data_IF_482262891180
#
_entry.id   IF_482262891180
#
_cell.length_a   1.000
_cell.length_b   1.000
_cell.length_c   1.000
_cell.angle_alpha   90.00
_cell.angle_beta   90.00
_cell.angle_gamma   90.00
#
_symmetry.space_group_name_H-M   'P 1'
#
loop_
_entity.id
_entity.type
_entity.pdbx_description
1 polymer ?
#
# COMPACT_ATOMS: atom_id res chain seq x y z
N UNK A 1 44.02 -5.73 46.18
CA UNK A 1 43.38 -4.18 46.80
C UNK A 1 43.50 -3.12 45.98
N UNK A 2 42.51 -2.91 45.49
CA UNK A 2 41.35 -1.70 46.18
C UNK A 2 41.36 -0.55 45.50
N UNK A 3 41.18 -0.06 44.27
CA UNK A 3 40.03 0.78 44.06
C UNK A 3 40.23 1.98 44.48
N UNK A 4 40.24 3.45 43.92
CA UNK A 4 39.52 4.47 43.84
C UNK A 4 39.65 5.24 43.35
N UNK A 5 38.88 5.31 41.67
CA UNK A 5 39.01 6.84 41.23
C UNK A 5 37.14 7.17 40.61
N UNK A 6 36.80 7.73 41.71
CA UNK A 6 35.74 8.56 41.46
C UNK A 6 35.55 9.12 40.48
N UNK A 7 33.90 8.97 40.50
CA UNK A 7 32.73 9.39 39.82
C UNK A 7 32.51 10.56 39.34
N UNK A 8 32.49 11.09 37.97
CA UNK A 8 32.10 12.33 37.49
C UNK A 8 30.86 12.02 36.66
N UNK A 9 30.11 12.13 37.13
CA UNK A 9 28.55 11.92 36.63
C UNK A 9 28.42 13.39 35.75
N UNK A 10 28.60 13.36 33.89
CA UNK A 10 28.56 14.07 33.39
C UNK A 10 27.15 14.14 32.88
N UNK A 11 25.94 14.73 33.10
CA UNK A 11 24.64 14.91 32.94
C UNK A 11 24.97 15.61 31.64
N UNK A 12 24.72 14.82 30.43
CA UNK A 12 25.07 15.38 29.17
C UNK A 12 23.24 15.90 28.63
N UNK A 13 23.11 16.95 28.79
CA UNK A 13 21.99 17.57 28.27
C UNK A 13 21.37 17.22 27.48
N UNK A 14 19.82 16.86 27.01
CA UNK A 14 18.93 16.39 25.83
C UNK A 14 18.79 18.01 25.39
N UNK A 15 19.41 18.10 24.43
CA UNK A 15 19.98 19.25 23.52
C UNK A 15 18.67 18.54 21.66
N UNK A 16 17.12 18.68 22.13
CA UNK A 16 16.27 18.70 20.98
C UNK A 16 16.28 20.03 20.17
N UNK A 17 17.09 20.03 19.30
CA UNK A 17 17.31 20.75 18.00
C UNK A 17 17.05 20.22 16.36
N UNK A 18 15.54 20.02 16.56
CA UNK A 18 14.47 20.20 15.36
C UNK A 18 15.32 20.08 13.86
N UNK A 19 15.74 19.14 13.24
CA UNK A 19 16.08 19.55 11.83
C UNK A 19 14.42 18.24 11.51
N UNK A 20 13.64 18.86 10.95
CA UNK A 20 12.23 18.51 10.32
C UNK A 20 12.91 17.81 8.99
N UNK A 21 13.59 16.79 8.59
CA UNK A 21 13.73 15.40 7.96
C UNK A 21 12.60 14.42 8.00
N UNK A 22 11.21 14.53 7.55
CA UNK A 22 10.28 13.26 7.82
C UNK A 22 10.54 12.24 7.47
N UNK A 23 11.54 11.56 8.26
CA UNK A 23 12.40 10.32 8.17
C UNK A 23 11.13 9.32 7.44
N UNK A 24 11.48 8.82 6.36
CA UNK A 24 10.68 8.04 6.56
C UNK A 24 10.36 7.08 7.26
N UNK A 25 9.25 6.28 7.91
CA UNK A 25 8.88 5.51 8.54
C UNK A 25 8.88 4.49 8.02
N UNK A 26 9.14 3.59 7.69
CA UNK A 26 9.67 2.55 7.49
C UNK A 26 9.33 1.49 8.43
N UNK A 27 8.18 1.00 8.66
CA UNK A 27 7.50 -0.05 9.25
C UNK A 27 7.63 -1.31 8.82
N UNK A 28 8.23 -2.18 9.62
CA UNK A 28 8.67 -3.74 9.22
C UNK A 28 7.28 -4.20 9.94
N UNK A 29 6.85 -5.36 9.06
CA UNK A 29 5.85 -6.32 9.54
C UNK A 29 6.42 -7.62 10.79
N UNK A 30 5.66 -7.46 11.66
CA UNK A 30 6.66 -8.24 12.77
C UNK A 30 6.72 -9.81 12.46
N UNK A 31 8.18 -10.54 12.74
CA UNK A 31 8.18 -11.86 12.54
C UNK A 31 8.49 -11.98 10.85
N UNK A 32 9.00 -11.38 9.92
CA UNK A 32 8.81 -11.19 8.75
C UNK A 32 9.97 -10.41 8.16
N UNK A 33 10.45 -10.84 6.94
CA UNK A 33 11.53 -9.96 5.91
C UNK A 33 10.84 -8.56 5.52
N UNK A 34 9.79 -7.92 5.47
CA UNK A 34 9.02 -7.35 5.05
C UNK A 34 9.11 -6.16 5.60
N UNK A 35 9.36 -5.17 4.95
CA UNK A 35 9.10 -3.41 5.56
C UNK A 35 8.51 -2.85 4.41
N UNK A 36 7.56 -1.57 4.91
CA UNK A 36 7.24 -0.81 4.22
C UNK A 36 7.38 0.54 4.29
N UNK A 37 6.77 1.75 3.24
CA UNK A 37 6.48 2.68 3.72
C UNK A 37 5.37 3.44 3.12
N UNK A 38 4.59 4.28 3.88
CA UNK A 38 3.21 4.15 3.19
C UNK A 38 3.11 6.42 3.14
N UNK A 39 3.39 6.73 1.94
CA UNK A 39 3.68 7.99 1.57
C UNK A 39 2.73 8.43 0.43
N UNK A 40 2.36 9.62 0.39
CA UNK A 40 1.59 10.74 -0.86
C UNK A 40 3.11 11.43 -0.81
N UNK A 41 3.12 11.74 -2.18
CA UNK A 41 3.97 13.38 -2.52
C UNK A 41 2.52 14.44 -2.10
N UNK A 42 3.19 15.46 -1.24
CA UNK A 42 2.29 16.71 -0.89
C UNK A 42 1.77 17.66 -1.61
N UNK A 43 2.18 17.54 -3.30
CA UNK A 43 2.21 18.62 -3.80
C UNK A 43 1.11 18.06 -4.78
N UNK A 44 1.66 16.25 -5.38
CA UNK A 44 0.76 15.87 -6.23
C UNK A 44 -0.51 14.90 -5.79
N UNK A 45 -0.29 14.16 -4.60
CA UNK A 45 -0.90 13.46 -3.95
C UNK A 45 -0.26 12.11 -4.65
N UNK A 46 0.22 12.01 -5.19
CA UNK A 46 0.86 10.53 -5.89
C UNK A 46 1.15 9.59 -5.00
N UNK A 47 1.21 8.57 -5.40
CA UNK A 47 1.06 7.37 -4.16
C UNK A 47 2.68 7.17 -4.21
N UNK A 48 3.54 7.71 -3.31
CA UNK A 48 4.89 7.05 -3.44
C UNK A 48 5.06 5.88 -2.70
N UNK A 49 4.72 5.19 -2.13
CA UNK A 49 4.76 4.36 -1.14
C UNK A 49 5.27 3.03 -1.76
N UNK A 50 5.96 1.77 -0.59
CA UNK A 50 6.77 1.23 -1.45
C UNK A 50 6.63 0.03 -0.39
N UNK A 51 6.93 -1.13 -0.58
CA UNK A 51 6.92 -2.88 -0.11
C UNK A 51 8.77 -2.84 -0.14
N UNK A 52 9.48 -3.24 0.87
CA UNK A 52 10.48 -3.83 0.54
C UNK A 52 10.51 -5.21 1.38
N UNK A 53 11.20 -6.13 0.36
CA UNK A 53 11.24 -7.59 1.47
C UNK A 53 13.00 -8.04 1.07
N UNK A 54 13.09 -8.21 2.40
CA UNK A 54 14.64 -8.22 1.99
C UNK A 54 14.78 -10.07 1.93
N UNK A 55 16.35 -10.41 1.36
CA UNK A 55 16.40 -11.92 0.77
C UNK A 55 16.58 -12.89 1.66
N UNK A 56 15.97 -13.98 1.79
CA UNK A 56 16.42 -15.29 3.00
C UNK A 56 17.68 -15.44 3.64
N UNK A 57 18.51 -14.82 2.71
CA UNK A 57 20.35 -15.54 3.04
C UNK A 57 21.01 -14.01 3.24
N UNK A 58 20.38 -13.13 3.12
CA UNK A 58 21.16 -11.75 3.41
C UNK A 58 20.63 -10.97 4.85
N UNK A 59 21.12 -11.12 5.39
CA UNK A 59 21.63 -11.07 7.20
C UNK A 59 21.50 -9.48 7.29
N UNK A 60 22.14 -8.88 6.49
CA UNK A 60 22.47 -7.74 6.48
C UNK A 60 21.30 -6.09 5.72
N UNK A 61 20.74 -7.17 4.80
CA UNK A 61 19.47 -6.49 4.49
C UNK A 61 20.05 -5.16 3.41
N UNK A 62 21.16 -6.09 2.49
CA UNK A 62 21.94 -5.45 1.63
C UNK A 62 20.97 -6.07 -0.18
N UNK A 63 20.10 -6.76 0.08
CA UNK A 63 19.69 -7.73 -1.05
C UNK A 63 18.53 -7.98 -0.95
N UNK A 64 17.27 -7.21 -1.68
CA UNK A 64 15.66 -6.91 -1.51
C UNK A 64 15.22 -6.67 -2.67
N UNK A 65 13.62 -7.08 -2.79
CA UNK A 65 12.69 -6.50 -3.54
C UNK A 65 12.01 -5.62 -3.48
N UNK A 66 12.09 -4.74 -4.08
CA UNK A 66 11.43 -3.55 -3.54
C UNK A 66 10.28 -3.25 -4.89
N UNK A 67 9.01 -3.14 -4.09
CA UNK A 67 7.26 -2.63 -4.69
C UNK A 67 7.28 -1.54 -4.49
N UNK A 68 7.18 -0.85 -5.84
CA UNK A 68 7.15 0.58 -5.77
C UNK A 68 5.32 1.45 -6.32
N UNK A 69 4.60 1.91 -5.39
CA UNK A 69 3.57 2.08 -6.06
C UNK A 69 3.43 3.69 -7.12
N UNK A 70 4.79 4.63 -7.05
CA UNK A 70 4.88 5.14 -8.39
C UNK A 70 6.37 4.94 -9.10
N UNK A 71 6.15 5.31 -10.35
CA UNK A 71 7.97 5.78 -11.16
C UNK A 71 7.94 7.44 -10.98
N UNK A 72 8.42 7.73 -10.18
CA UNK A 72 8.71 8.91 -9.52
C UNK A 72 7.40 9.52 -9.71
N UNK A 73 6.89 10.48 -10.20
CA UNK A 73 5.33 11.28 -10.13
C UNK A 73 4.59 10.19 -11.01
N UNK A 74 4.61 9.37 -11.57
CA UNK A 74 3.35 8.59 -12.33
C UNK A 74 3.39 7.55 -11.29
N UNK A 75 1.59 7.15 -11.39
CA UNK A 75 1.26 6.08 -10.69
C UNK A 75 1.52 5.23 -11.55
N UNK A 76 2.54 4.46 -11.46
CA UNK A 76 2.93 3.33 -12.24
C UNK A 76 3.74 2.17 -11.30
N UNK A 77 3.19 1.00 -11.50
CA UNK A 77 3.94 0.10 -10.01
C UNK A 77 4.66 -0.61 -11.21
N UNK A 78 5.67 -0.71 -10.27
CA UNK A 78 7.10 -0.89 -10.60
C UNK A 78 8.36 -2.04 -9.74
N UNK A 79 8.91 -2.37 -9.86
CA UNK A 79 9.68 -3.38 -9.00
C UNK A 79 10.64 -3.30 -9.20
N UNK A 80 11.82 -3.21 -7.76
CA UNK A 80 13.38 -3.08 -8.28
C UNK A 80 13.80 -4.12 -7.20
N UNK A 81 14.81 -4.98 -7.92
CA UNK A 81 15.93 -5.71 -7.66
C UNK A 81 16.75 -5.47 -6.88
N UNK A 82 17.56 -4.99 -5.66
CA UNK A 82 18.92 -4.55 -5.31
C UNK A 82 19.76 -5.81 -4.48
N UNK A 83 20.77 -5.61 -5.63
CA UNK A 83 21.22 -6.94 -4.93
C UNK A 83 22.93 -6.62 -4.42
N UNK A 84 23.72 -7.59 -3.62
CA UNK A 84 25.24 -7.64 -3.08
C UNK A 84 25.89 -7.60 -4.29
N UNK A 85 25.69 -8.11 -5.38
CA UNK A 85 26.65 -8.08 -6.34
C UNK A 85 26.58 -6.92 -7.37
N UNK A 86 27.16 -6.76 -8.83
CA UNK A 86 27.07 -5.85 -9.94
C UNK A 86 26.03 -7.32 -10.60
N UNK A 87 25.11 -6.66 -11.15
CA UNK A 87 24.09 -7.88 -12.21
C UNK A 87 24.74 -6.92 -13.91
N UNK A 88 25.11 -6.08 -13.70
CA UNK A 88 25.67 -5.52 -15.28
C UNK A 88 26.80 -4.12 -15.11
N UNK A 89 27.34 -4.11 -15.84
CA UNK A 89 28.59 -2.71 -16.05
C UNK A 89 28.34 -1.78 -16.29
N UNK A 90 28.60 -0.90 -16.54
CA UNK A 90 28.47 0.66 -17.49
C UNK A 90 28.47 0.64 -18.70
N UNK A 91 29.32 0.07 -19.36
CA UNK A 91 29.58 -0.45 -20.75
C UNK A 91 28.49 -1.35 -21.49
N UNK A 92 27.99 -2.38 -20.60
CA UNK A 92 26.55 -2.95 -20.98
C UNK A 92 25.41 -2.50 -21.13
N UNK A 93 25.04 -1.55 -20.28
CA UNK A 93 24.18 -0.65 -20.54
C UNK A 93 24.25 0.45 -21.22
N UNK A 94 24.91 1.02 -21.85
CA UNK A 94 25.43 1.75 -23.15
C UNK A 94 25.06 0.71 -24.32
N UNK A 95 25.67 -0.34 -24.08
CA UNK A 95 25.54 -1.19 -25.02
C UNK A 95 23.74 -1.97 -25.37
N UNK A 96 23.49 -1.74 -24.47
CA UNK A 96 21.77 -1.73 -24.14
C UNK A 96 21.61 -3.53 -24.09
N UNK A 97 22.68 -3.80 -23.67
CA UNK A 97 22.28 -5.10 -22.96
C UNK A 97 22.18 -5.29 -21.24
N UNK A 98 21.21 -5.85 -21.06
CA UNK A 98 20.57 -6.84 -19.68
C UNK A 98 20.95 -7.87 -19.40
N UNK A 99 21.01 -8.43 -17.92
CA UNK A 99 21.29 -9.75 -18.00
C UNK A 99 19.65 -10.58 -18.29
N UNK A 100 19.74 -11.72 -18.45
CA UNK A 100 18.34 -12.61 -18.51
C UNK A 100 17.80 -13.16 -16.99
N UNK A 101 16.74 -12.65 -16.31
CA UNK A 101 15.99 -12.99 -15.11
C UNK A 101 14.77 -13.96 -15.70
N UNK A 102 15.27 -14.79 -15.04
CA UNK A 102 13.83 -16.02 -14.67
C UNK A 102 13.31 -15.56 -13.46
N UNK A 103 12.34 -15.72 -13.34
CA UNK A 103 11.37 -15.63 -11.91
C UNK A 103 10.62 -16.73 -11.98
N UNK A 104 10.19 -17.28 -10.31
CA UNK A 104 9.54 -18.37 -10.10
C UNK A 104 8.58 -18.43 -8.83
N UNK A 105 7.25 -18.51 -8.44
CA UNK A 105 6.45 -17.96 -7.52
C UNK A 105 6.31 -19.69 -6.90
N UNK A 106 6.26 -20.06 -5.66
CA UNK A 106 6.42 -21.23 -4.94
C UNK A 106 6.91 -21.89 -5.81
N UNK A 107 6.00 -23.04 -6.37
CA UNK A 107 5.94 -24.09 -7.26
C UNK A 107 5.50 -24.02 -8.26
N UNK A 108 5.00 -22.76 -9.10
CA UNK A 108 4.77 -22.11 -9.94
C UNK A 108 5.83 -22.59 -11.04
N UNK A 109 5.27 -22.65 -12.31
CA UNK A 109 6.90 -22.85 -13.15
C UNK A 109 7.66 -21.22 -13.43
N UNK A 110 8.31 -21.54 -13.89
CA UNK A 110 9.71 -20.62 -14.26
C UNK A 110 9.24 -19.56 -15.37
N UNK A 111 9.25 -18.22 -15.24
CA UNK A 111 8.73 -17.26 -16.10
C UNK A 111 10.37 -16.63 -16.80
N UNK A 112 10.24 -16.37 -18.04
CA UNK A 112 11.67 -16.07 -18.18
C UNK A 112 11.30 -14.12 -18.76
N UNK A 113 11.44 -13.15 -18.00
CA UNK A 113 11.48 -11.80 -18.07
C UNK A 113 11.70 -11.39 -19.41
N UNK A 114 11.08 -10.77 -20.38
CA UNK A 114 11.39 -9.88 -21.56
C UNK A 114 12.27 -8.73 -21.52
N UNK A 115 12.97 -8.84 -22.17
CA UNK A 115 13.93 -7.48 -21.98
C UNK A 115 13.05 -5.86 -22.10
N UNK A 116 11.90 -6.11 -22.45
CA UNK A 116 11.22 -5.20 -22.30
C UNK A 116 10.69 -4.49 -20.87
N UNK A 117 10.28 -5.64 -20.16
CA UNK A 117 10.15 -5.65 -18.63
C UNK A 117 11.04 -5.36 -18.17
N UNK A 118 12.19 -5.16 -18.72
CA UNK A 118 13.57 -4.41 -17.35
C UNK A 118 14.03 -3.33 -18.12
N UNK A 119 14.53 -2.70 -16.82
CA UNK A 119 14.88 -1.29 -17.01
C UNK A 119 16.07 -1.16 -15.84
N UNK A 120 17.19 -0.81 -16.72
CA UNK A 120 18.49 -0.07 -15.12
C UNK A 120 18.06 1.27 -14.91
N UNK A 121 18.67 0.89 -13.48
CA UNK A 121 17.81 1.96 -12.60
C UNK A 121 19.27 2.76 -12.40
N UNK A 122 18.36 4.12 -12.30
CA UNK A 122 19.18 5.42 -11.91
C UNK A 122 18.89 6.06 -10.37
N UNK A 123 20.07 6.62 -9.87
CA UNK A 123 19.63 8.00 -8.47
C UNK A 123 19.10 9.15 -9.09
N UNK A 124 18.90 10.01 -8.38
CA UNK A 124 18.21 11.17 -8.46
C UNK A 124 19.31 11.93 -8.92
N UNK A 125 20.85 11.45 -9.10
CA UNK A 125 21.36 12.67 -9.80
C UNK A 125 22.10 11.71 -10.99
N UNK A 126 21.32 10.98 -11.77
CA UNK A 126 21.30 9.76 -12.93
C UNK A 126 22.37 8.76 -13.31
N UNK A 127 22.96 8.63 -11.80
CA UNK A 127 23.85 7.73 -11.62
C UNK A 127 23.20 6.42 -11.93
N UNK A 128 23.74 5.72 -13.02
CA UNK A 128 23.51 4.42 -13.24
C UNK A 128 23.62 3.10 -11.48
N UNK A 129 23.18 2.51 -11.38
CA UNK A 129 23.02 1.65 -10.11
C UNK A 129 23.17 0.21 -10.65
N UNK A 130 24.75 -0.23 -10.91
CA UNK A 130 24.78 -1.18 -11.55
C UNK A 130 24.66 -2.84 -10.47
N UNK A 131 24.34 -2.74 -9.29
CA UNK A 131 23.49 -3.33 -8.05
C UNK A 131 22.16 -3.49 -8.46
N UNK A 132 21.48 -3.08 -9.49
CA UNK A 132 19.51 -2.52 -9.38
C UNK A 132 19.38 -2.94 -10.70
N UNK A 133 18.35 -3.48 -10.69
CA UNK A 133 17.65 -3.61 -11.86
C UNK A 133 15.48 -3.32 -11.40
N UNK A 134 15.36 -2.64 -12.74
CA UNK A 134 14.23 -2.53 -12.25
C UNK A 134 12.99 -3.67 -13.37
N UNK A 135 12.07 -3.56 -12.80
CA UNK A 135 10.91 -4.79 -13.42
C UNK A 135 9.77 -3.75 -13.66
N UNK A 136 8.96 -3.86 -14.74
CA UNK A 136 8.16 -2.95 -15.37
C UNK A 136 7.08 -3.53 -15.64
N UNK A 137 5.70 -3.25 -16.02
CA UNK A 137 4.72 -3.67 -16.73
C UNK A 137 4.10 -4.98 -16.28
N UNK A 138 2.84 -5.93 -16.87
CA UNK A 138 2.41 -6.20 -16.41
C UNK A 138 2.82 -7.44 -15.75
N UNK A 139 4.29 -7.85 -15.65
CA UNK A 139 4.65 -9.31 -15.02
C UNK A 139 4.95 -8.34 -13.21
N UNK A 140 4.86 -7.01 -13.15
CA UNK A 140 5.05 -6.38 -11.65
C UNK A 140 3.67 -7.04 -11.19
N UNK A 141 2.69 -6.83 -11.60
CA UNK A 141 1.35 -7.38 -11.44
C UNK A 141 1.02 -8.82 -10.50
N UNK A 142 1.92 -9.54 -11.42
CA UNK A 142 1.78 -10.89 -11.06
C UNK A 142 2.91 -11.09 -10.19
N UNK A 143 4.20 -10.69 -10.07
CA UNK A 143 5.25 -10.47 -8.93
C UNK A 143 4.12 -9.98 -7.93
N UNK A 144 3.11 -9.36 -8.10
CA UNK A 144 2.61 -8.55 -6.71
C UNK A 144 1.81 -9.76 -5.94
N UNK A 145 0.58 -10.43 -6.68
CA UNK A 145 -0.17 -11.14 -6.98
C UNK A 145 0.05 -12.49 -6.30
N UNK A 146 1.46 -12.79 -6.69
CA UNK A 146 2.22 -14.08 -6.21
C UNK A 146 2.41 -13.88 -4.68
N UNK A 147 3.19 -12.91 -4.80
CA UNK A 147 3.21 -11.98 -2.82
C UNK A 147 2.20 -12.38 -2.07
N UNK A 148 0.93 -11.74 -2.67
CA UNK A 148 0.05 -11.43 -1.99
C UNK A 148 -0.91 -12.68 -1.63
N UNK A 149 -0.57 -13.53 -2.38
CA UNK A 149 -1.00 -14.98 -1.90
C UNK A 149 -0.36 -15.55 -0.91
N UNK A 150 1.15 -15.00 -0.71
CA UNK A 150 1.95 -15.47 0.33
C UNK A 150 2.80 -16.44 -0.17
N UNK A 151 2.62 -16.85 -1.57
CA UNK A 151 4.33 -17.20 -2.35
C UNK A 151 5.49 -16.72 -2.20
N UNK A 152 6.79 -17.29 -2.20
CA UNK A 152 8.09 -16.98 -2.24
C UNK A 152 7.95 -16.46 -3.65
N UNK A 153 8.81 -15.93 -3.58
CA UNK A 153 9.46 -15.33 -4.93
C UNK A 153 11.15 -15.64 -5.04
N UNK A 154 11.36 -16.57 -6.07
CA UNK A 154 13.02 -16.20 -6.48
C UNK A 154 13.03 -16.17 -8.00
N UNK A 155 14.26 -15.27 -7.64
CA UNK A 155 14.76 -14.57 -8.79
C UNK A 155 16.41 -15.48 -9.34
N UNK A 156 16.22 -15.80 -10.37
CA UNK A 156 17.87 -15.94 -11.11
C UNK A 156 18.17 -15.15 -12.07
N UNK A 157 19.71 -14.67 -11.95
CA UNK A 157 19.72 -13.32 -12.72
C UNK A 157 20.96 -14.33 -13.47
N UNK A 158 21.42 -14.42 -14.36
CA UNK A 158 22.26 -14.84 -15.67
C UNK A 158 22.79 -13.90 -16.20
N UNK A 159 24.16 -13.29 -15.54
CA UNK A 159 24.78 -12.15 -15.77
C UNK A 159 25.09 -12.14 -17.34
N UNK A 160 25.31 -10.98 -18.23
CA UNK A 160 25.85 -10.85 -19.31
C UNK A 160 27.21 -10.85 -19.43
N UNK A 161 28.00 -10.90 -18.49
CA UNK A 161 29.48 -10.97 -18.70
C UNK A 161 29.48 -12.78 -18.16
N UNK A 162 28.80 -13.53 -17.85
CA UNK A 162 28.70 -14.89 -17.78
C UNK A 162 29.02 -15.16 -16.14
N UNK A 163 29.70 -16.25 -15.87
CA UNK A 163 29.78 -16.55 -15.06
C UNK A 163 28.65 -17.13 -13.97
N UNK A 164 28.96 -17.94 -12.60
CA UNK A 164 27.66 -18.48 -12.00
C UNK A 164 26.40 -17.26 -11.60
N UNK A 165 25.15 -18.42 -12.24
CA UNK A 165 23.77 -17.32 -12.05
C UNK A 165 23.63 -17.43 -10.66
N UNK A 166 23.42 -16.10 -10.42
CA UNK A 166 23.11 -15.09 -8.61
C UNK A 166 21.19 -15.61 -8.96
N UNK A 167 21.27 -16.53 -7.64
CA UNK A 167 19.74 -16.55 -7.50
C UNK A 167 19.76 -16.18 -5.83
N UNK A 168 18.30 -15.09 -5.72
CA UNK A 168 17.36 -14.37 -4.66
C UNK A 168 16.57 -15.27 -4.35
N UNK A 169 16.16 -15.30 -2.96
CA UNK A 169 14.97 -15.55 -2.41
C UNK A 169 14.24 -14.46 -1.97
N UNK A 170 12.58 -14.04 -1.94
CA UNK A 170 12.28 -13.39 -1.29
C UNK A 170 10.71 -14.05 -0.58
N UNK A 171 10.69 -14.32 0.74
CA UNK A 171 9.59 -14.69 1.39
C UNK A 171 8.72 -13.83 1.32
N UNK A 172 6.69 -14.25 0.57
CA UNK A 172 5.62 -13.65 0.63
C UNK A 172 5.30 -13.57 1.79
N UNK A 173 5.81 -13.86 2.72
CA UNK A 173 4.85 -13.86 4.16
C UNK A 173 4.86 -12.11 4.57
N UNK A 174 4.37 -12.09 4.92
CA UNK A 174 4.02 -9.91 5.69
C UNK A 174 3.61 -9.33 4.53
N UNK A 175 3.61 -9.43 3.40
CA UNK A 175 3.56 -8.76 2.42
C UNK A 175 2.14 -8.36 1.86
N UNK A 176 0.99 -9.19 2.25
CA UNK A 176 -0.28 -8.93 2.24
C UNK A 176 -0.66 -8.37 3.26
N UNK A 177 0.34 -8.08 4.37
CA UNK A 177 -0.03 -7.22 5.92
C UNK A 177 0.64 -5.84 5.54
N UNK A 178 1.36 -5.66 4.66
CA UNK A 178 2.43 -4.19 4.24
C UNK A 178 1.37 -3.52 3.10
N UNK A 179 0.84 -4.24 2.29
CA UNK A 179 0.01 -4.07 0.38
C UNK A 179 -1.37 -2.69 1.37
N UNK A 180 -2.02 -2.75 2.34
CA UNK A 180 -2.81 -1.88 2.22
C UNK A 180 -2.18 -0.58 2.79
N UNK A 181 -1.70 -0.61 3.41
CA UNK A 181 -1.31 0.92 3.79
C UNK A 181 -0.34 1.63 2.61
N UNK A 182 0.20 0.67 2.10
CA UNK A 182 0.87 1.16 1.04
C UNK A 182 0.18 1.66 -0.04
N UNK A 183 -0.84 0.90 -0.74
CA UNK A 183 -1.94 1.14 -1.32
C UNK A 183 -2.51 2.53 -1.14
N UNK A 184 -3.00 2.87 0.18
CA UNK A 184 -3.97 3.56 0.63
C UNK A 184 -2.63 4.88 0.03
N UNK A 185 -1.40 5.25 0.57
CA UNK A 185 -0.58 6.22 0.21
C UNK A 185 -0.28 6.58 1.79
N UNK A 186 -0.40 5.89 2.84
CA UNK A 186 -0.16 6.53 4.50
C UNK A 186 -1.49 7.38 4.69
N UNK A 187 -2.68 7.32 4.45
CA UNK A 187 -3.92 8.03 4.91
C UNK A 187 -3.91 7.88 6.34
N UNK A 188 -3.01 8.72 6.89
CA UNK A 188 -3.62 8.41 8.73
C UNK A 188 -5.31 9.26 8.78
N UNK A 189 -5.99 8.89 8.78
CA UNK A 189 -7.41 9.38 8.68
C UNK A 189 -8.65 8.43 8.80
N UNK A 190 -10.35 8.75 8.92
CA UNK A 190 -11.05 7.86 8.36
C UNK A 190 -11.48 8.33 7.21
N UNK A 191 -11.97 7.22 6.12
CA UNK A 191 -12.13 7.43 5.03
C UNK A 191 -13.13 8.86 4.69
N UNK A 192 -12.64 9.31 4.05
CA UNK A 192 -13.68 10.83 3.44
C UNK A 192 -14.95 10.37 2.44
N UNK A 193 -16.00 10.81 3.19
CA UNK A 193 -17.10 10.61 2.95
C UNK A 193 -17.31 11.87 1.31
N UNK A 194 -18.45 10.94 0.78
CA UNK A 194 -17.92 11.87 -0.82
C UNK A 194 -19.35 12.79 -1.24
N UNK A 195 -20.39 11.72 -0.86
CA UNK A 195 -21.90 11.60 -1.39
C UNK A 195 -22.89 10.70 -0.20
N UNK A 196 -23.97 11.33 0.17
CA UNK A 196 -24.86 10.19 0.81
C UNK A 196 -26.00 10.45 0.36
N UNK A 197 -26.49 9.91 0.05
CA UNK A 197 -28.18 9.52 -0.32
C UNK A 197 -29.18 8.66 -0.20
N UNK A 198 -30.55 8.87 0.52
CA UNK A 198 -31.35 7.36 0.13
C UNK A 198 -31.40 6.99 -1.43
N UNK A 199 -32.10 6.31 -1.42
CA UNK A 199 -32.01 5.74 -2.70
C UNK A 199 -33.61 4.63 -2.52
N UNK A 200 -33.74 3.66 -3.01
CA UNK A 200 -35.30 3.53 -2.79
C UNK A 200 -35.69 3.20 -1.69
N UNK A 201 -37.08 4.03 -1.35
CA UNK A 201 -37.84 3.62 -0.12
C UNK A 201 -38.97 2.61 -0.23
N UNK A 202 -38.82 1.19 0.86
CA UNK A 202 -40.10 0.40 0.92
C UNK A 202 -40.95 0.60 2.07
N UNK A 203 -42.34 0.63 1.45
CA UNK A 203 -43.58 0.75 2.77
C UNK A 203 -43.38 -0.08 3.57
N UNK A 204 -42.61 -0.19 4.70
CA UNK A 204 -42.35 -1.47 6.20
C UNK A 204 -43.78 -2.78 6.12
N UNK A 205 -44.81 -2.27 5.60
CA UNK A 205 -45.43 -3.31 5.69
C UNK A 205 -46.28 -4.19 4.41
N UNK A 206 -46.00 -3.28 3.16
CA UNK A 206 -46.15 -3.95 2.00
C UNK A 206 -45.49 -4.51 1.29
N UNK A 207 -43.69 -4.16 1.69
CA UNK A 207 -41.97 -4.18 1.30
C UNK A 207 -42.23 -3.39 -0.62
N UNK A 208 -43.32 -2.72 -0.73
CA UNK A 208 -43.51 -2.12 -1.97
C UNK A 208 -42.36 -1.05 -2.20
N UNK A 209 -41.86 -0.88 -3.40
CA UNK A 209 -40.90 0.64 -3.78
C UNK A 209 -41.46 1.69 -3.97
N UNK A 210 -41.48 2.57 -3.58
CA UNK A 210 -42.04 3.74 -3.88
C UNK A 210 -40.66 4.95 -3.57
N UNK A 211 -41.40 6.06 -4.71
CA UNK A 211 -40.82 7.42 -5.09
C UNK A 211 -40.53 8.13 -3.84
N UNK A 212 -41.17 7.82 -2.92
CA UNK A 212 -41.65 8.87 -1.63
C UNK A 212 -41.68 8.38 -0.32
N UNK A 213 -41.96 9.30 0.54
CA UNK A 213 -42.75 8.47 1.93
C UNK A 213 -44.27 9.38 2.00
N UNK A 214 -44.86 8.14 2.48
CA UNK A 214 -46.03 8.39 3.00
C UNK A 214 -46.36 8.81 4.08
N UNK A 215 -47.18 9.83 4.77
CA UNK A 215 -47.43 10.35 5.80
C UNK A 215 -47.96 9.25 6.80
N UNK A 216 -47.69 9.22 7.84
CA UNK A 216 -48.41 7.98 9.03
C UNK A 216 -47.95 6.87 8.48
N UNK A 217 -46.70 6.66 7.69
CA UNK A 217 -46.54 4.89 7.64
C UNK A 217 -45.31 4.81 7.78
N UNK A 218 -44.63 3.56 8.01
CA UNK A 218 -43.49 3.25 8.07
C UNK A 218 -42.53 2.79 6.94
N UNK A 219 -41.13 3.33 6.61
CA UNK A 219 -40.45 3.33 5.54
C UNK A 219 -39.24 2.42 5.47
N UNK A 220 -38.00 1.57 4.90
CA UNK A 220 -37.12 1.39 4.81
C UNK A 220 -36.56 2.01 3.50
N UNK A 221 -35.82 2.99 3.86
CA UNK A 221 -34.59 3.40 2.65
C UNK A 221 -33.18 3.12 2.61
N UNK A 222 -32.68 2.61 1.77
CA UNK A 222 -31.13 2.21 1.38
C UNK A 222 -30.67 3.49 1.43
N UNK A 223 -29.39 3.84 2.47
CA UNK A 223 -28.77 4.59 2.73
C UNK A 223 -27.42 4.31 1.81
N UNK A 224 -27.07 5.13 0.84
CA UNK A 224 -25.88 5.47 -0.22
C UNK A 224 -24.89 6.11 0.44
N UNK A 225 -23.44 5.67 0.56
CA UNK A 225 -22.47 6.19 1.27
C UNK A 225 -21.40 6.17 -0.09
N UNK A 226 -21.49 7.27 -0.22
CA UNK A 226 -20.12 7.12 -1.41
C UNK A 226 -18.91 7.77 -0.82
N UNK A 227 -17.23 7.00 -0.70
CA UNK A 227 -16.08 7.34 0.37
C UNK A 227 -15.13 7.13 -1.22
N UNK A 228 -14.38 7.81 -0.93
CA UNK A 228 -13.13 8.20 -1.30
C UNK A 228 -11.84 6.85 -0.81
N UNK A 229 -11.39 5.72 -1.27
CA UNK A 229 -10.86 4.79 -0.91
C UNK A 229 -9.63 5.25 -0.16
N UNK A 230 -9.32 5.29 1.32
CA UNK A 230 -7.94 5.79 1.15
C UNK A 230 -7.14 4.54 2.32
N UNK A 231 -7.97 3.45 1.65
CA UNK A 231 -7.43 2.07 2.50
C UNK A 231 -7.92 1.87 4.27
N UNK A 232 -8.18 2.63 4.80
CA UNK A 232 -8.74 2.67 6.12
C UNK A 232 -10.25 1.92 5.80
N UNK A 233 -10.39 0.82 6.92
CA UNK A 233 -12.25 0.13 6.77
C UNK A 233 -12.59 0.83 7.75
N UNK A 234 -14.03 1.78 7.01
CA UNK A 234 -15.13 2.10 8.23
C UNK A 234 -15.28 0.96 9.51
N UNK A 235 -15.36 1.18 10.40
CA UNK A 235 -15.14 0.44 11.60
C UNK A 235 -16.70 0.53 12.35
N UNK A 236 -17.43 1.70 12.37
CA UNK A 236 -18.76 1.63 12.90
C UNK A 236 -18.92 3.33 12.39
N UNK A 237 -20.63 3.49 11.77
CA UNK A 237 -21.18 4.78 11.72
C UNK A 237 -22.11 4.73 12.60
N UNK A 238 -22.67 6.53 12.83
CA UNK A 238 -23.79 6.78 13.78
C UNK A 238 -24.42 7.85 12.86
N UNK A 239 -25.68 7.60 12.35
CA UNK A 239 -26.45 8.66 11.68
C UNK A 239 -27.54 9.18 12.71
N UNK A 240 -27.52 10.14 12.57
CA UNK A 240 -28.81 11.00 13.15
C UNK A 240 -29.84 11.82 11.70
N UNK A 241 -30.84 11.77 11.84
CA UNK A 241 -31.69 12.29 10.33
C UNK A 241 -32.33 13.65 10.99
N UNK A 242 -32.15 14.32 10.27
CA UNK A 242 -33.88 15.33 10.02
C UNK A 242 -34.51 15.44 8.67
N UNK A 243 -35.57 15.48 9.12
CA UNK A 243 -36.85 15.84 8.10
C UNK A 243 -37.10 16.72 7.74
N UNK A 244 -37.00 17.36 6.76
CA UNK A 244 -36.98 18.79 5.69
C UNK A 244 -38.91 18.44 5.13
N UNK A 245 -39.88 19.27 5.36
CA UNK A 245 -41.02 19.09 5.18
C UNK A 245 -41.85 20.30 4.43
N UNK A 246 -42.17 20.73 4.21
CA UNK A 246 -43.13 22.10 3.55
C UNK A 246 -45.07 21.05 4.21
N UNK A 247 -45.27 22.30 4.87
CA UNK A 247 -47.02 22.13 5.40
C UNK A 247 -47.43 23.25 4.99
N UNK A 248 -48.71 23.48 4.92
CA UNK A 248 -49.50 24.72 4.77
C UNK A 248 -48.60 26.12 3.67
N UNK A 249 -47.69 26.01 2.76
CA UNK A 249 -46.69 26.72 2.04
C UNK A 249 -45.50 26.98 3.03
N UNK A 250 -45.28 26.68 4.34
CA UNK A 250 -44.48 26.69 4.93
C UNK A 250 -43.25 25.35 5.50
N UNK A 251 -42.01 25.94 5.26
CA UNK A 251 -41.05 24.57 5.51
C UNK A 251 -40.96 24.68 6.70
N UNK A 252 -40.54 23.26 7.24
CA UNK A 252 -39.89 22.67 8.30
C UNK A 252 -38.98 21.54 8.61
N UNK A 253 -38.23 22.09 10.18
CA UNK A 253 -37.32 20.67 9.88
C UNK A 253 -37.87 20.11 11.06
N UNK A 254 -37.56 18.69 10.95
CA UNK A 254 -37.84 17.52 12.56
C UNK A 254 -36.70 16.92 12.49
N UNK A 255 -35.75 16.89 13.48
CA UNK A 255 -35.14 15.85 14.17
C UNK A 255 -35.84 14.71 14.73
N UNK A 256 -35.21 13.49 13.78
CA UNK A 256 -35.70 12.11 14.26
C UNK A 256 -35.62 11.54 15.00
N UNK A 257 -36.35 11.26 16.05
CA UNK A 257 -35.43 10.87 17.44
C UNK A 257 -34.79 9.13 17.24
N UNK A 258 -33.45 8.43 17.84
CA UNK A 258 -32.44 7.55 17.41
C UNK A 258 -31.86 7.56 17.18
N UNK A 259 -30.81 7.24 16.82
CA UNK A 259 -29.46 6.91 16.26
C UNK A 259 -29.58 5.83 15.07
N UNK A 260 -28.90 5.59 14.03
CA UNK A 260 -28.68 4.74 13.26
C UNK A 260 -27.30 4.00 13.43
N UNK A 261 -27.05 2.83 13.46
CA UNK A 261 -25.56 2.38 13.61
C UNK A 261 -25.79 1.54 12.31
N UNK A 262 -24.62 1.39 11.79
CA UNK A 262 -24.21 -0.02 10.51
C UNK A 262 -23.51 -0.24 11.38
N UNK A 263 -23.48 -1.47 11.18
CA UNK A 263 -22.76 -3.26 11.48
C UNK A 263 -21.43 -2.93 10.55
N UNK A 264 -20.17 -3.43 11.59
CA UNK A 264 -19.00 -3.16 10.70
C UNK A 264 -19.11 -3.83 9.45
N UNK A 265 -18.37 -2.72 8.80
CA UNK A 265 -18.36 -2.15 6.90
C UNK A 265 -17.66 -4.24 6.23
N UNK A 266 -18.10 -4.69 6.11
CA UNK A 266 -17.57 -6.02 5.08
C UNK A 266 -17.99 -7.00 4.99
N UNK A 267 -19.41 -7.23 5.25
CA UNK A 267 -20.66 -8.31 5.15
C UNK A 267 -21.56 -8.37 4.12
N UNK A 268 -20.90 -8.65 2.70
CA UNK A 268 -22.34 -8.58 1.95
C UNK A 268 -23.39 -9.98 2.47
N UNK A 269 -24.12 -9.20 2.89
CA UNK A 269 -25.49 -10.11 2.98
C UNK A 269 -25.86 -10.86 1.94
N UNK A 270 -25.40 -12.11 1.72
CA UNK A 270 -26.11 -13.24 1.08
C UNK A 270 -27.75 -13.23 1.63
N UNK A 271 -28.55 -12.67 0.80
CA UNK A 271 -30.10 -12.32 1.29
C UNK A 271 -30.52 -13.22 -0.33
#
# INVERSE_FOLDING_TARGET
MSERRAMKRTLTLLACLLGVGTGLAVTRVPGTSTSYSAQRDPITDANTGLISIDEVNDTYGETALTIRCSDRDRPDLWATLISTHDLFSEDQVLFGMKPAITIRWGDDPPVVLRDSDLISVVNSREDLQTRQIGVQGPVVRRIVNGLSAGKRLVARVNRVSGGQALTYTFPGVGFATARPPVTAGGATGAPKFTQWYFTTCRDAVSGAARAGLVAGRAHLCDLVIEMMPNGAQPVAAEFRYELEYRENGRAGKLTLPGAAQAPAFGRRGTG
#
